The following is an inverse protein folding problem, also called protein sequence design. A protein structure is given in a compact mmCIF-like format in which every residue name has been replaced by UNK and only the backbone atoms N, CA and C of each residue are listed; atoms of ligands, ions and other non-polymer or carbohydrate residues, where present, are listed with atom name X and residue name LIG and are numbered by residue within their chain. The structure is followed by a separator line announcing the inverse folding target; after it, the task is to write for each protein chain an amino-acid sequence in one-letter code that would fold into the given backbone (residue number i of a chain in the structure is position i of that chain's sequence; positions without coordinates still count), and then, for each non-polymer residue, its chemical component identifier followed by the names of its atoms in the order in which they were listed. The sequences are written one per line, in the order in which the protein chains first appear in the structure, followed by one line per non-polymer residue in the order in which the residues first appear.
data_IF_669844498769
#
_entry.id   IF_669844498769
#
_cell.length_a   1.000
_cell.length_b   1.000
_cell.length_c   1.000
_cell.angle_alpha   90.00
_cell.angle_beta   90.00
_cell.angle_gamma   90.00
#
_symmetry.space_group_name_H-M   'P 1'
#
loop_
_entity.id
_entity.type
_entity.pdbx_description
1 polymer ?
#
# COMPACT_ATOMS: atom_id res chain seq x y z
N UNK A 1 15.05 4.33 -1.59
CA UNK A 1 14.52 4.73 -3.25
C UNK A 1 13.48 5.56 -3.27
N UNK A 2 12.99 6.57 -3.67
CA UNK A 2 12.71 7.82 -3.40
C UNK A 2 11.77 7.88 -5.30
N UNK A 3 10.24 7.09 -5.10
CA UNK A 3 10.06 7.33 -6.42
C UNK A 3 9.09 8.48 -6.46
N UNK A 4 9.53 9.12 -7.46
CA UNK A 4 8.73 9.98 -8.27
C UNK A 4 8.06 9.77 -9.08
N UNK A 5 7.27 10.70 -9.57
CA UNK A 5 6.05 10.76 -10.87
C UNK A 5 6.97 10.17 -12.19
N UNK A 6 8.03 10.12 -12.72
CA UNK A 6 8.62 10.20 -13.70
C UNK A 6 9.34 8.65 -13.39
N UNK A 7 9.61 8.12 -12.51
CA UNK A 7 10.18 7.18 -12.69
C UNK A 7 9.28 5.79 -12.21
N UNK A 8 7.64 6.59 -11.90
CA UNK A 8 6.94 5.36 -11.62
C UNK A 8 6.48 4.75 -12.87
N UNK A 9 5.81 6.18 -13.88
CA UNK A 9 5.21 5.93 -15.43
C UNK A 9 6.87 4.94 -16.06
N UNK A 10 7.65 4.41 -15.82
CA UNK A 10 9.36 3.53 -16.81
C UNK A 10 9.14 2.35 -15.39
N UNK A 11 8.87 2.63 -14.60
CA UNK A 11 8.95 1.02 -13.68
C UNK A 11 7.26 0.69 -14.07
N UNK A 12 6.25 1.28 -14.52
CA UNK A 12 4.81 0.72 -14.75
C UNK A 12 4.80 0.14 -15.97
N UNK A 13 5.45 0.98 -17.20
CA UNK A 13 5.57 0.25 -18.62
C UNK A 13 6.56 -1.41 -18.32
N UNK A 14 7.68 -1.76 -17.50
CA UNK A 14 8.37 -2.32 -17.06
C UNK A 14 7.60 -3.60 -16.58
N UNK A 15 6.90 -3.48 -15.62
CA UNK A 15 6.03 -4.31 -14.88
C UNK A 15 4.61 -4.85 -15.80
N UNK A 16 4.06 -4.11 -16.73
CA UNK A 16 3.20 -4.33 -17.39
C UNK A 16 3.01 -5.87 -18.66
N UNK A 17 4.60 -5.37 -19.05
CA UNK A 17 5.17 -6.88 -19.97
C UNK A 17 5.49 -8.28 -19.09
N UNK A 18 5.48 -7.89 -17.77
CA UNK A 18 6.09 -9.26 -16.68
C UNK A 18 5.14 -10.57 -16.72
N UNK A 19 5.93 -11.99 -17.25
CA UNK A 19 5.46 -12.78 -16.75
C UNK A 19 5.33 -13.64 -15.53
N UNK A 20 4.65 -12.85 -14.94
CA UNK A 20 4.71 -13.64 -12.96
C UNK A 20 3.88 -12.65 -12.22
N UNK A 21 3.70 -13.67 -11.24
CA UNK A 21 2.61 -12.72 -10.46
C UNK A 21 3.61 -11.16 -9.69
N UNK A 22 3.37 -9.59 -9.98
CA UNK A 22 3.62 -8.60 -9.45
C UNK A 22 2.50 -8.09 -8.52
N UNK A 23 2.92 -7.61 -7.61
CA UNK A 23 2.41 -7.10 -6.49
C UNK A 23 3.17 -5.31 -6.51
N UNK A 24 2.48 -4.37 -7.51
CA UNK A 24 3.32 -2.97 -6.61
C UNK A 24 2.66 -2.70 -5.69
N UNK A 25 3.60 -1.81 -4.60
CA UNK A 25 3.11 -1.22 -3.53
C UNK A 25 3.79 0.30 -3.69
N UNK A 26 3.65 0.92 -4.24
CA UNK A 26 3.85 2.92 -4.09
C UNK A 26 3.36 3.36 -2.80
N UNK A 27 4.82 4.33 -2.51
CA UNK A 27 3.55 5.30 -1.77
C UNK A 27 2.14 6.05 -1.80
N UNK A 28 1.31 6.17 -0.48
CA UNK A 28 0.29 6.13 -0.53
C UNK A 28 -0.56 7.32 -1.46
N UNK A 29 0.67 8.35 -1.38
CA UNK A 29 0.07 9.70 -2.46
C UNK A 29 0.32 9.18 -3.90
N UNK A 30 0.42 8.43 -4.10
CA UNK A 30 0.88 7.57 -5.87
C UNK A 30 0.30 6.64 -6.04
N UNK A 31 -1.06 6.02 -5.32
CA UNK A 31 -1.52 5.06 -5.09
C UNK A 31 -2.22 4.82 -6.15
N UNK A 32 -3.37 6.28 -6.46
CA UNK A 32 -3.85 5.71 -7.50
C UNK A 32 -3.41 6.25 -8.55
N UNK A 33 -2.51 6.68 -8.83
CA UNK A 33 -2.06 7.01 -10.27
C UNK A 33 -0.95 6.00 -10.61
N UNK A 34 -0.61 5.07 -10.17
CA UNK A 34 0.42 3.80 -10.05
C UNK A 34 -0.90 3.42 -10.89
N UNK A 35 -2.29 3.10 -9.94
CA UNK A 35 -3.22 1.92 -10.17
C UNK A 35 -3.79 2.42 -11.50
N UNK A 36 -3.89 3.52 -12.01
CA UNK A 36 -4.51 3.99 -13.86
C UNK A 36 -3.63 3.68 -14.56
N UNK A 37 -1.75 3.15 -14.00
CA UNK A 37 -0.92 2.98 -15.03
C UNK A 37 -0.98 1.69 -15.29
N UNK A 38 -1.07 0.37 -14.51
CA UNK A 38 -0.64 -0.70 -13.88
C UNK A 38 -1.78 -1.24 -14.69
N UNK A 39 -1.61 -2.23 -15.53
CA UNK A 39 -2.34 -3.53 -15.83
C UNK A 39 -3.36 -4.04 -14.59
N UNK A 40 -5.03 -4.17 -15.09
CA UNK A 40 -5.62 -4.92 -13.99
C UNK A 40 -5.31 -5.76 -13.31
N UNK A 41 -4.51 -6.90 -13.98
CA UNK A 41 -3.73 -7.86 -13.48
C UNK A 41 -2.66 -7.91 -12.52
N UNK A 42 -2.09 -6.63 -12.79
CA UNK A 42 -1.24 -6.24 -11.54
C UNK A 42 -1.78 -6.20 -10.29
N UNK A 43 -1.60 -6.61 -9.15
CA UNK A 43 -1.86 -5.82 -7.60
C UNK A 43 -1.07 -4.66 -7.12
N UNK A 44 -2.39 -3.62 -7.26
CA UNK A 44 -1.41 -2.58 -5.87
C UNK A 44 -1.87 -2.90 -5.01
N UNK A 45 -0.70 -2.55 -3.68
CA UNK A 45 -1.00 -2.89 -2.16
C UNK A 45 -0.82 -1.09 -2.16
N UNK A 46 -1.11 -0.91 -0.32
CA UNK A 46 -0.75 0.17 0.47
C UNK A 46 0.68 -0.16 0.97
N UNK A 47 1.58 0.39 1.77
CA UNK A 47 2.69 0.28 2.50
C UNK A 47 2.39 0.34 3.89
N UNK A 48 1.60 0.34 4.00
CA UNK A 48 0.63 0.64 5.62
C UNK A 48 -0.98 0.93 5.58
N UNK A 49 -1.10 0.35 6.67
CA UNK A 49 -2.98 1.00 7.08
C UNK A 49 -3.05 1.05 8.41
N UNK A 50 -4.01 1.66 9.08
CA UNK A 50 -4.58 1.95 10.22
C UNK A 50 -5.36 0.69 11.10
N UNK A 51 -5.52 0.61 11.95
CA UNK A 51 -6.15 -0.38 13.01
C UNK A 51 -7.20 -0.17 13.12
N UNK A 52 -8.54 0.47 12.53
CA UNK A 52 -9.22 0.82 12.58
C UNK A 52 -10.02 1.30 11.29
N UNK A 53 -11.36 1.28 10.78
CA UNK A 53 -12.23 1.13 9.61
C UNK A 53 -12.90 3.09 9.53
N UNK A 54 -12.47 3.99 10.74
CA UNK A 54 -12.75 4.67 10.68
C UNK A 54 -12.30 5.99 11.84
N UNK A 55 -12.49 6.91 12.03
CA UNK A 55 -12.39 7.81 13.31
C UNK A 55 -11.69 8.88 12.80
N UNK A 56 -11.25 9.84 14.28
CA UNK A 56 -10.62 10.88 14.09
C UNK A 56 -8.91 10.48 13.85
N UNK A 57 -8.13 9.92 13.09
CA UNK A 57 -6.90 9.58 13.08
C UNK A 57 -6.49 10.43 11.62
N UNK A 58 -6.20 11.93 12.12
CA UNK A 58 -5.21 12.49 11.26
C UNK A 58 -4.10 12.23 10.20
N UNK A 59 -3.99 12.13 8.97
CA UNK A 59 -2.83 11.60 8.40
C UNK A 59 -3.07 9.89 8.21
N UNK A 60 -3.96 9.12 8.98
CA UNK A 60 -3.80 7.80 8.85
C UNK A 60 -5.01 7.62 7.82
N UNK A 61 -4.39 6.46 7.23
CA UNK A 61 -5.17 5.77 6.12
C UNK A 61 -5.89 4.46 6.84
N UNK A 62 -7.59 4.54 6.42
CA UNK A 62 -7.97 3.02 6.80
C UNK A 62 -7.94 2.37 5.60
N UNK A 63 -8.01 0.47 6.14
CA UNK A 63 -8.49 0.01 4.87
C UNK A 63 -9.84 -0.04 3.92
N UNK A 64 -10.55 0.78 4.20
CA UNK A 64 -11.41 1.40 3.33
C UNK A 64 -11.13 2.30 2.12
N UNK A 65 -10.26 3.22 2.85
CA UNK A 65 -9.57 4.43 1.83
C UNK A 65 -8.88 4.01 1.04
N UNK A 66 -7.90 2.31 1.50
CA UNK A 66 -7.21 1.83 0.66
C UNK A 66 -7.73 1.47 -0.52
N UNK A 67 -8.88 0.12 -0.30
CA UNK A 67 -9.73 -0.07 -0.87
C UNK A 67 -10.21 0.97 -2.07
N UNK A 68 -11.29 2.19 -1.59
CA UNK A 68 -11.16 3.14 -2.47
C UNK A 68 -10.59 3.58 -3.28
N UNK A 69 -9.19 3.81 -3.46
CA UNK A 69 -8.80 3.93 -4.19
C UNK A 69 -7.86 3.16 -5.23
N UNK A 70 -8.46 1.54 -5.32
CA UNK A 70 -8.17 0.67 -6.00
C UNK A 70 -7.23 -0.53 -5.72
N UNK A 71 -6.83 -0.04 -4.32
CA UNK A 71 -5.73 -1.42 -3.66
C UNK A 71 -6.65 -2.46 -3.36
N UNK A 72 -5.44 -4.04 -3.39
CA UNK A 72 -6.49 -5.05 -3.42
C UNK A 72 -5.54 -5.24 -2.20
N UNK A 73 -4.50 -4.82 -1.31
CA UNK A 73 -3.89 -5.72 -0.39
C UNK A 73 -2.99 -4.18 0.48
N UNK A 74 -2.57 -4.94 1.56
CA UNK A 74 -1.51 -3.74 2.59
C UNK A 74 -0.25 -4.89 2.97
N UNK A 75 0.74 -3.97 3.13
CA UNK A 75 1.93 -4.36 3.49
C UNK A 75 2.02 -4.42 4.60
N UNK A 76 2.22 -5.12 5.72
CA UNK A 76 2.10 -4.57 7.07
C UNK A 76 3.87 -5.23 7.75
N UNK A 77 3.96 -4.53 8.83
CA UNK A 77 5.20 -5.31 9.46
C UNK A 77 6.29 -4.49 9.05
N UNK A 78 6.47 -3.92 8.10
CA UNK A 78 7.93 -3.57 7.68
C UNK A 78 8.91 -3.39 8.99
N UNK A 79 10.30 -3.76 8.90
CA UNK A 79 11.37 -3.73 9.36
C UNK A 79 11.04 -2.10 9.63
N UNK A 80 11.42 -1.44 9.31
CA UNK A 80 11.38 0.42 9.07
C UNK A 80 10.50 1.02 10.18
N UNK A 81 8.85 0.25 9.99
CA UNK A 81 8.14 0.26 10.74
C UNK A 81 8.28 0.07 12.35
N UNK A 82 8.75 -0.74 12.82
CA UNK A 82 9.30 -1.37 13.92
C UNK A 82 10.17 -0.62 14.31
N UNK A 83 11.36 -0.58 13.46
CA UNK A 83 12.66 -0.02 14.20
C UNK A 83 12.61 1.31 14.35
N UNK A 84 11.71 1.92 13.33
CA UNK A 84 11.88 4.20 13.54
C UNK A 84 10.53 4.20 14.02
N UNK A 85 9.38 3.59 13.75
CA UNK A 85 7.99 4.16 14.26
C UNK A 85 7.82 2.99 15.37
N UNK A 86 8.67 2.21 15.60
CA UNK A 86 8.23 2.07 17.56
C UNK A 86 7.00 0.94 17.39
N UNK A 87 6.37 0.21 16.05
CA UNK A 87 5.00 -0.77 15.87
C UNK A 87 5.67 -1.40 16.52
N UNK A 88 4.77 -2.29 17.35
CA UNK A 88 4.99 -3.22 18.21
C UNK A 88 4.02 -4.38 17.55
N UNK A 89 4.21 -5.43 18.31
CA UNK A 89 3.29 -7.16 17.70
C UNK A 89 2.04 -6.89 17.32
N UNK A 90 1.52 -6.46 18.83
CA UNK A 90 -0.18 -6.38 19.07
C UNK A 90 -0.64 -5.26 18.12
N UNK A 91 -0.14 -3.89 18.04
CA UNK A 91 -0.40 -3.02 16.72
C UNK A 91 -0.50 -3.39 15.71
N UNK A 92 0.40 -4.86 15.06
CA UNK A 92 0.15 -5.19 13.68
C UNK A 92 -0.83 -6.09 13.71
N UNK A 93 -1.01 -7.23 14.57
CA UNK A 93 -1.86 -7.86 15.00
C UNK A 93 -3.29 -7.14 15.13
N UNK A 94 -3.63 -6.32 15.39
CA UNK A 94 -4.57 -5.25 15.38
C UNK A 94 -5.10 -4.62 13.84
N UNK A 95 -3.70 -3.87 13.29
CA UNK A 95 -3.69 -3.75 11.67
C UNK A 95 -4.17 -5.13 10.91
N UNK A 96 -3.30 -5.84 11.18
CA UNK A 96 -3.80 -7.51 10.05
C UNK A 96 -5.34 -8.02 10.42
N UNK A 97 -5.64 -8.00 11.57
CA UNK A 97 -7.53 -7.86 11.84
C UNK A 97 -8.20 -7.32 10.89
N UNK A 98 -7.90 -6.26 10.63
CA UNK A 98 -8.80 -5.00 9.93
C UNK A 98 -8.64 -4.98 8.29
N UNK A 99 -7.34 -5.33 8.32
CA UNK A 99 -7.21 -5.39 6.98
C UNK A 99 -7.76 -6.34 6.26
N UNK A 100 -8.14 -7.77 7.28
CA UNK A 100 -8.64 -9.01 6.45
C UNK A 100 -10.35 -8.75 6.45
N UNK A 101 -11.03 -8.49 7.56
CA UNK A 101 -12.63 -7.79 7.93
C UNK A 101 -12.98 -7.07 6.59
#
# INVERSE_FOLDING_TARGET
MTGWKMSLGELTSTLNVAHTEVVCAPATTYMDFTRQQLDAEIAVTAQNCYKVTDGTFTGEASPSLIQDCGATGVVLRQLERRLVFGESDELTGQKVAHALA
#
